data_IF_577241439804
#
_entry.id   IF_577241439804
#
_cell.length_a   1.000
_cell.length_b   1.000
_cell.length_c   1.000
_cell.angle_alpha   90.00
_cell.angle_beta   90.00
_cell.angle_gamma   90.00
#
_symmetry.space_group_name_H-M   'P 1'
#
loop_
_entity.id
_entity.type
_entity.pdbx_description
1 polymer ?
#
# COMPACT_ATOMS: atom_id res chain seq x y z
N UNK A 1 -58.32 4.72 -31.88
CA UNK A 1 -58.54 5.52 -33.32
C UNK A 1 -57.48 5.09 -34.13
N UNK A 2 -58.05 4.56 -35.41
CA UNK A 2 -57.17 3.73 -36.25
C UNK A 2 -56.17 4.89 -36.99
N UNK A 3 -56.63 6.16 -36.85
CA UNK A 3 -55.82 7.25 -37.68
C UNK A 3 -54.45 7.08 -36.90
N UNK A 4 -54.27 7.01 -35.83
CA UNK A 4 -53.53 7.42 -34.75
C UNK A 4 -51.72 6.33 -35.23
N UNK A 5 -53.21 4.64 -35.37
CA UNK A 5 -52.58 3.47 -35.17
C UNK A 5 -51.53 3.63 -36.80
N UNK A 6 -52.51 4.67 -37.41
CA UNK A 6 -51.32 4.68 -39.05
C UNK A 6 -50.55 5.47 -39.18
N UNK A 7 -50.61 6.93 -38.56
CA UNK A 7 -49.96 8.12 -38.43
C UNK A 7 -48.73 7.25 -37.54
N UNK A 8 -48.53 6.73 -36.21
CA UNK A 8 -47.45 6.07 -35.65
C UNK A 8 -47.05 5.14 -36.84
N UNK A 9 -47.96 3.98 -37.61
CA UNK A 9 -46.92 3.19 -38.34
C UNK A 9 -46.21 3.83 -39.30
N UNK A 10 -46.96 5.07 -39.84
CA UNK A 10 -45.61 5.64 -41.33
C UNK A 10 -44.59 6.34 -40.71
N UNK A 11 -44.71 7.31 -39.38
CA UNK A 11 -43.98 7.46 -38.84
C UNK A 11 -42.72 6.51 -38.70
N UNK A 12 -42.63 5.56 -37.59
CA UNK A 12 -41.99 4.50 -37.82
C UNK A 12 -40.97 4.07 -39.16
N UNK A 13 -41.77 3.94 -40.21
CA UNK A 13 -41.38 3.29 -41.21
C UNK A 13 -40.36 4.33 -42.17
N UNK A 14 -40.67 5.45 -41.58
CA UNK A 14 -39.68 7.04 -41.91
C UNK A 14 -38.74 7.02 -41.38
N UNK A 15 -38.89 6.88 -40.00
CA UNK A 15 -37.69 7.05 -39.27
C UNK A 15 -37.06 5.50 -39.05
N UNK A 16 -37.06 4.88 -39.27
CA UNK A 16 -36.25 3.49 -39.44
C UNK A 16 -35.61 3.02 -41.01
N UNK A 17 -35.93 3.82 -41.78
CA UNK A 17 -35.60 4.12 -43.30
C UNK A 17 -36.06 2.72 -44.35
N UNK A 18 -37.11 2.24 -44.00
CA UNK A 18 -37.77 1.48 -44.51
C UNK A 18 -38.34 1.47 -45.28
N UNK A 19 -39.20 2.50 -45.63
CA UNK A 19 -39.53 3.46 -46.92
C UNK A 19 -41.12 2.74 -47.03
N UNK A 20 -41.44 1.69 -46.92
CA UNK A 20 -42.63 0.70 -47.34
C UNK A 20 -44.10 2.15 -47.07
N UNK A 21 -43.92 3.65 -47.57
CA UNK A 21 -44.90 4.18 -47.73
C UNK A 21 -45.45 4.93 -48.87
N UNK A 22 -46.79 5.09 -48.94
CA UNK A 22 -47.19 5.44 -50.28
C UNK A 22 -46.69 6.74 -50.92
N UNK A 23 -46.32 6.76 -51.62
CA UNK A 23 -45.64 8.33 -52.36
C UNK A 23 -46.75 9.61 -52.55
N UNK A 24 -45.63 10.67 -52.23
CA UNK A 24 -46.15 11.72 -52.55
C UNK A 24 -47.11 12.35 -53.45
N UNK A 25 -48.02 12.89 -53.65
CA UNK A 25 -48.98 13.61 -54.75
C UNK A 25 -48.65 14.99 -54.40
N UNK A 26 -49.29 15.98 -53.45
CA UNK A 26 -48.33 17.18 -53.57
C UNK A 26 -47.25 17.63 -53.36
N UNK A 27 -46.76 18.99 -53.85
CA UNK A 27 -45.22 19.77 -53.38
C UNK A 27 -45.17 19.92 -52.37
N UNK A 28 -46.55 20.50 -51.49
CA UNK A 28 -45.93 20.28 -49.91
C UNK A 28 -45.63 18.78 -49.49
N UNK A 29 -46.65 17.68 -50.04
CA UNK A 29 -46.13 16.08 -49.33
C UNK A 29 -44.74 16.12 -49.54
N UNK A 30 -44.40 16.29 -51.09
CA UNK A 30 -42.51 16.27 -51.05
C UNK A 30 -41.84 16.67 -50.22
N UNK A 31 -41.69 18.46 -50.13
CA UNK A 31 -40.87 18.67 -49.02
C UNK A 31 -41.00 18.33 -47.35
N UNK A 32 -42.36 17.63 -47.06
CA UNK A 32 -42.66 17.19 -45.75
C UNK A 32 -41.74 15.78 -45.93
N UNK A 33 -41.86 14.70 -46.80
CA UNK A 33 -41.58 13.37 -46.84
C UNK A 33 -39.66 13.48 -46.76
N UNK A 34 -39.37 14.91 -47.83
CA UNK A 34 -37.79 14.97 -48.04
C UNK A 34 -37.54 15.01 -46.47
N UNK A 35 -38.07 16.48 -45.90
CA UNK A 35 -37.97 16.89 -44.67
C UNK A 35 -37.71 15.71 -43.62
N UNK A 36 -38.54 14.99 -43.23
CA UNK A 36 -39.01 13.95 -42.21
C UNK A 36 -38.02 12.89 -42.39
N UNK A 37 -37.52 12.43 -43.98
CA UNK A 37 -36.70 11.68 -44.27
C UNK A 37 -35.44 11.89 -43.92
N UNK A 38 -35.05 13.12 -44.26
CA UNK A 38 -33.34 13.64 -43.69
C UNK A 38 -33.05 13.75 -42.05
N UNK A 39 -34.54 14.07 -41.27
CA UNK A 39 -34.70 13.78 -39.62
C UNK A 39 -34.17 12.61 -39.48
N UNK A 40 -35.11 11.72 -39.65
CA UNK A 40 -35.09 10.57 -39.31
C UNK A 40 -33.70 9.61 -39.97
N UNK A 41 -32.79 9.89 -41.10
CA UNK A 41 -31.80 9.22 -40.72
C UNK A 41 -30.04 9.87 -40.10
N UNK A 42 -31.08 11.18 -39.98
CA UNK A 42 -29.83 11.44 -38.53
C UNK A 42 -30.40 11.04 -37.27
N UNK A 43 -31.39 10.28 -36.81
CA UNK A 43 -31.92 10.09 -35.46
C UNK A 43 -31.37 8.79 -35.70
N UNK A 44 -31.37 8.15 -37.02
CA UNK A 44 -31.50 6.68 -37.09
C UNK A 44 -30.04 6.31 -36.73
N UNK A 45 -29.15 7.11 -37.95
CA UNK A 45 -27.59 6.62 -37.47
C UNK A 45 -26.96 7.68 -36.00
N UNK A 46 -27.66 8.08 -35.58
CA UNK A 46 -27.24 8.83 -34.02
C UNK A 46 -27.56 7.52 -32.92
N UNK A 47 -28.76 6.78 -33.11
CA UNK A 47 -28.78 5.41 -32.57
C UNK A 47 -27.82 4.49 -32.68
N UNK A 48 -27.90 4.00 -34.17
CA UNK A 48 -26.70 3.10 -34.33
C UNK A 48 -25.25 3.27 -33.29
N UNK A 49 -24.91 4.60 -33.88
CA UNK A 49 -22.94 5.65 -33.54
C UNK A 49 -23.41 5.17 -32.18
N UNK A 50 -24.67 5.45 -31.37
CA UNK A 50 -24.62 5.41 -29.51
C UNK A 50 -24.39 3.86 -29.11
N UNK A 51 -25.30 3.17 -29.87
CA UNK A 51 -25.06 1.72 -29.66
C UNK A 51 -23.93 0.94 -29.99
N UNK A 52 -23.21 1.51 -30.99
CA UNK A 52 -21.91 0.83 -31.42
C UNK A 52 -20.93 1.29 -30.20
N UNK A 53 -21.24 2.59 -29.96
CA UNK A 53 -20.05 3.20 -28.35
C UNK A 53 -20.45 2.47 -27.89
N UNK A 54 -21.46 1.89 -27.46
CA UNK A 54 -22.09 1.01 -25.75
C UNK A 54 -21.07 0.16 -26.08
N UNK A 55 -21.72 -0.88 -27.21
CA UNK A 55 -20.91 -2.05 -27.62
C UNK A 55 -19.42 -1.80 -27.02
N UNK A 56 -18.49 -1.54 -27.51
CA UNK A 56 -17.15 -0.78 -27.62
C UNK A 56 -16.49 -0.44 -26.31
N UNK A 57 -17.27 0.16 -25.64
CA UNK A 57 -16.81 1.24 -23.60
C UNK A 57 -17.00 -0.50 -23.02
N UNK A 58 -18.60 -1.17 -23.45
CA UNK A 58 -18.56 -2.03 -22.46
C UNK A 58 -17.62 -3.39 -22.66
N UNK A 59 -17.21 -3.39 -24.04
CA UNK A 59 -15.87 -4.38 -24.02
C UNK A 59 -14.63 -3.99 -23.35
N UNK A 60 -13.88 -2.63 -23.60
CA UNK A 60 -12.88 -2.16 -23.72
C UNK A 60 -11.80 -2.38 -22.75
N UNK A 61 -12.14 -2.91 -21.39
CA UNK A 61 -11.49 -3.81 -20.79
C UNK A 61 -10.83 -5.10 -20.90
N UNK A 62 -11.79 -5.35 -21.76
CA UNK A 62 -11.62 -6.73 -22.37
C UNK A 62 -10.85 -7.32 -23.81
N UNK A 63 -10.84 -5.63 -24.41
CA UNK A 63 -10.28 -5.89 -25.50
C UNK A 63 -8.84 -5.01 -25.37
N UNK A 64 -8.55 -4.14 -24.19
CA UNK A 64 -7.13 -4.38 -23.68
C UNK A 64 -6.59 -4.75 -23.06
N UNK A 65 -7.08 -5.83 -22.30
CA UNK A 65 -6.35 -7.28 -21.80
C UNK A 65 -5.88 -8.22 -22.74
N UNK A 66 -6.95 -8.65 -24.24
CA UNK A 66 -6.70 -9.18 -25.22
C UNK A 66 -5.46 -8.77 -26.06
N UNK A 67 -5.49 -7.47 -26.59
CA UNK A 67 -4.32 -6.88 -27.01
C UNK A 67 -3.12 -7.33 -26.22
N UNK A 68 -3.07 -6.63 -24.82
CA UNK A 68 -1.80 -7.42 -24.03
C UNK A 68 -1.37 -8.94 -24.33
N UNK A 69 -2.43 -9.70 -24.28
CA UNK A 69 -1.90 -10.73 -24.36
C UNK A 69 -1.38 -11.22 -25.86
N UNK A 70 -2.08 -10.72 -27.11
CA UNK A 70 -1.11 -10.57 -28.43
C UNK A 70 -0.38 -9.97 -28.64
N UNK A 71 -0.09 -8.79 -27.88
CA UNK A 71 1.38 -8.32 -28.33
C UNK A 71 2.65 -9.39 -27.54
N UNK A 72 1.93 -9.94 -26.43
CA UNK A 72 3.25 -11.39 -25.77
C UNK A 72 3.23 -11.93 -26.59
N UNK A 73 2.30 -12.47 -27.32
CA UNK A 73 2.10 -13.81 -28.60
C UNK A 73 3.59 -13.67 -29.29
N UNK A 74 3.23 -12.53 -30.09
CA UNK A 74 3.63 -11.87 -31.23
C UNK A 74 5.73 -11.81 -30.84
N UNK A 75 5.67 -11.23 -29.27
CA UNK A 75 6.77 -11.24 -29.07
C UNK A 75 7.61 -12.83 -28.93
N UNK A 76 6.83 -13.61 -28.70
CA UNK A 76 7.22 -14.89 -28.02
C UNK A 76 7.27 -15.58 -29.37
N UNK A 77 6.54 -15.21 -30.73
CA UNK A 77 6.94 -15.99 -31.86
C UNK A 77 8.26 -15.19 -32.30
N UNK A 78 7.77 -14.09 -32.40
CA UNK A 78 9.44 -13.31 -32.82
C UNK A 78 10.79 -13.80 -32.17
N UNK A 79 10.59 -14.10 -31.31
CA UNK A 79 11.93 -14.37 -30.05
C UNK A 79 11.80 -16.48 -30.62
N UNK A 80 11.09 -17.00 -31.05
CA UNK A 80 11.10 -18.22 -31.09
C UNK A 80 11.12 -19.12 -29.86
N UNK A 81 10.37 -18.36 -28.96
CA UNK A 81 10.76 -19.21 -27.32
C UNK A 81 9.63 -20.56 -28.14
N UNK A 82 9.94 -21.61 -26.78
CA UNK A 82 8.95 -23.04 -26.97
C UNK A 82 8.13 -23.21 -26.53
N UNK A 83 7.23 -24.05 -27.43
CA UNK A 83 6.04 -23.84 -27.42
C UNK A 83 5.19 -24.50 -26.09
N UNK A 84 6.10 -24.86 -24.73
CA UNK A 84 5.62 -25.41 -23.65
C UNK A 84 6.09 -24.25 -23.01
N UNK A 85 6.45 -23.08 -22.78
CA UNK A 85 7.00 -21.72 -22.57
C UNK A 85 5.39 -20.69 -22.69
N UNK A 86 5.05 -20.90 -24.09
CA UNK A 86 3.98 -20.34 -24.63
C UNK A 86 2.99 -21.14 -24.08
N UNK A 87 2.45 -21.86 -24.12
CA UNK A 87 1.64 -22.55 -23.21
C UNK A 87 1.47 -22.41 -22.14
N UNK A 88 2.58 -22.26 -21.28
CA UNK A 88 2.63 -21.53 -20.02
C UNK A 88 2.30 -20.13 -19.47
N UNK A 89 2.89 -19.54 -20.26
CA UNK A 89 2.80 -18.22 -20.33
C UNK A 89 0.94 -17.41 -20.86
N UNK A 90 0.30 -18.28 -21.59
CA UNK A 90 -1.07 -18.04 -22.14
C UNK A 90 -1.91 -18.65 -20.99
N UNK A 91 -1.82 -19.74 -20.19
CA UNK A 91 -2.54 -20.49 -19.13
C UNK A 91 -1.95 -19.24 -17.85
N UNK A 92 -0.99 -19.16 -17.94
CA UNK A 92 -0.86 -17.66 -16.74
C UNK A 92 -2.01 -16.45 -16.96
N UNK A 93 -1.81 -15.88 -18.13
CA UNK A 93 -2.92 -15.23 -18.53
C UNK A 93 -4.29 -15.19 -18.33
N UNK A 94 -4.78 -16.52 -18.41
CA UNK A 94 -6.03 -16.81 -18.99
C UNK A 94 -6.45 -17.03 -17.14
N UNK A 95 -5.73 -17.75 -16.38
CA UNK A 95 -6.08 -17.95 -14.43
C UNK A 95 -5.63 -16.05 -14.36
N UNK A 96 -4.96 -15.64 -14.31
CA UNK A 96 -5.27 -13.68 -13.79
C UNK A 96 -6.93 -13.10 -14.59
N UNK A 97 -6.89 -13.03 -15.94
CA UNK A 97 -8.17 -12.96 -16.11
C UNK A 97 -9.54 -13.41 -15.57
N UNK A 98 -9.46 -14.77 -15.35
CA UNK A 98 -11.10 -15.86 -14.87
C UNK A 98 -10.79 -15.12 -13.56
N UNK A 99 -9.71 -15.27 -12.28
CA UNK A 99 -9.86 -14.78 -11.02
C UNK A 99 -9.69 -13.07 -10.70
N UNK A 100 -10.03 -12.30 -11.81
CA UNK A 100 -10.15 -10.97 -11.56
C UNK A 100 -8.70 -10.38 -11.53
N UNK A 101 -7.75 -10.96 -11.08
CA UNK A 101 -6.03 -10.85 -10.72
C UNK A 101 -5.47 -9.91 -11.66
N UNK A 102 -6.08 -10.23 -12.91
CA UNK A 102 -5.35 -8.81 -13.84
C UNK A 102 -5.45 -7.35 -13.86
N UNK A 103 -6.51 -7.07 -12.61
CA UNK A 103 -6.31 -5.62 -12.70
C UNK A 103 -5.24 -5.09 -11.87
N UNK A 104 -4.51 -4.80 -12.15
CA UNK A 104 -3.21 -4.06 -11.49
C UNK A 104 -4.23 -2.82 -9.88
N UNK A 105 -4.20 -3.34 -9.00
CA UNK A 105 -4.40 -2.52 -8.03
C UNK A 105 -3.34 -1.44 -7.75
N UNK A 106 -2.14 -1.09 -8.20
CA UNK A 106 -1.36 0.06 -7.64
C UNK A 106 -2.12 1.11 -8.69
N UNK A 107 -2.64 0.65 -10.09
CA UNK A 107 -3.19 1.54 -11.26
C UNK A 107 -4.73 1.90 -11.00
N UNK A 108 -5.39 1.21 -10.35
CA UNK A 108 -6.83 1.54 -9.78
C UNK A 108 -6.36 2.47 -8.50
N UNK A 109 -5.64 1.97 -7.27
CA UNK A 109 -5.52 2.36 -6.68
C UNK A 109 -5.34 4.22 -6.72
N UNK A 110 -4.14 4.56 -7.50
CA UNK A 110 -3.16 5.83 -7.44
C UNK A 110 -4.14 6.89 -7.96
N UNK A 111 -5.49 7.12 -7.96
CA UNK A 111 -6.33 8.02 -7.82
C UNK A 111 -6.90 8.55 -6.57
N UNK A 112 -6.71 7.70 -5.51
CA UNK A 112 -7.35 7.91 -3.87
C UNK A 112 -5.77 8.80 -3.89
N UNK A 113 -6.20 9.60 -2.57
CA UNK A 113 -5.49 10.01 -1.32
C UNK A 113 -4.86 8.78 -0.52
N UNK A 114 -3.50 8.92 -0.14
CA UNK A 114 -2.39 7.92 0.46
C UNK A 114 -3.29 7.22 1.84
N UNK A 115 -4.03 8.52 2.86
CA UNK A 115 -5.30 7.90 3.48
C UNK A 115 -5.79 6.99 3.21
N UNK A 116 -6.58 7.11 2.21
CA UNK A 116 -7.91 6.33 1.40
C UNK A 116 -6.95 5.48 0.85
N UNK A 117 -6.02 5.19 0.21
CA UNK A 117 -5.29 3.92 -0.02
C UNK A 117 -4.76 3.08 1.09
N UNK A 118 -4.03 3.80 1.67
CA UNK A 118 -4.45 2.70 3.37
C UNK A 118 -5.36 2.37 4.22
N UNK A 119 -6.46 2.95 4.11
CA UNK A 119 -7.77 2.10 4.69
C UNK A 119 -7.64 1.16 4.03
N UNK A 120 -8.29 0.93 2.51
CA UNK A 120 -8.37 0.28 1.61
C UNK A 120 -7.12 -0.99 2.17
N UNK A 121 -6.33 -1.08 1.71
CA UNK A 121 -4.80 -1.89 2.16
C UNK A 121 -5.34 -2.41 3.72
N UNK A 122 -5.46 -1.85 4.10
CA UNK A 122 -5.60 -1.93 5.56
C UNK A 122 -6.70 -3.46 5.73
N UNK A 123 -8.40 -2.87 5.13
CA UNK A 123 -9.18 -3.33 4.82
C UNK A 123 -9.37 -4.96 4.29
N UNK A 124 -8.18 -4.88 3.48
CA UNK A 124 -8.06 -6.00 2.21
C UNK A 124 -7.00 -7.11 2.82
N UNK A 125 -5.94 -6.70 3.59
CA UNK A 125 -5.03 -7.84 3.78
C UNK A 125 -5.00 -7.78 5.32
N UNK A 126 -5.38 -7.08 6.19
CA UNK A 126 -5.13 -6.92 8.02
C UNK A 126 -5.84 -8.54 8.26
N UNK A 127 -6.89 -8.96 7.93
CA UNK A 127 -7.34 -9.99 8.20
C UNK A 127 -6.45 -11.88 7.86
N UNK A 128 -5.69 -11.44 6.32
CA UNK A 128 -4.84 -12.09 6.29
C UNK A 128 -3.39 -12.41 6.99
N UNK A 129 -3.26 -11.20 7.11
CA UNK A 129 -2.19 -11.00 8.52
C UNK A 129 -2.52 -11.46 9.65
N UNK A 130 -3.33 -11.04 10.28
CA UNK A 130 -3.74 -12.03 11.51
C UNK A 130 -4.14 -13.60 11.99
N UNK A 131 -4.27 -13.77 10.22
CA UNK A 131 -4.41 -15.45 10.24
C UNK A 131 -2.71 -15.94 10.45
N UNK A 132 -1.90 -15.14 9.73
CA UNK A 132 -0.44 -15.54 10.16
C UNK A 132 0.01 -15.96 11.61
N UNK A 133 0.31 -17.23 12.32
CA UNK A 133 0.47 -17.26 13.10
C UNK A 133 1.90 -16.64 14.27
N UNK A 134 3.02 -16.22 13.41
CA UNK A 134 3.79 -14.57 13.74
C UNK A 134 3.25 -13.77 14.02
N UNK A 135 2.21 -13.24 12.90
CA UNK A 135 1.58 -11.92 13.57
C UNK A 135 0.38 -11.62 13.99
N UNK A 136 -0.05 -12.88 14.70
CA UNK A 136 -1.47 -13.21 15.21
C UNK A 136 -1.04 -11.91 16.94
N UNK A 137 -0.06 -12.98 17.16
CA UNK A 137 -0.03 -11.61 18.72
C UNK A 137 1.12 -10.56 18.57
N UNK A 138 1.00 -9.70 17.29
CA UNK A 138 1.49 -8.72 16.45
C UNK A 138 0.93 -7.51 17.40
N UNK A 139 1.39 -6.04 17.63
CA UNK A 139 0.67 -5.04 17.69
C UNK A 139 -0.24 -5.00 16.47
N UNK A 140 -1.40 -3.89 16.68
CA UNK A 140 -2.23 -3.79 15.26
C UNK A 140 -1.36 -2.81 14.94
N UNK A 141 -0.53 -1.66 15.18
CA UNK A 141 0.30 -0.55 14.67
C UNK A 141 1.57 -1.55 13.71
N UNK A 142 2.11 -2.62 13.82
CA UNK A 142 2.77 -3.00 13.38
C UNK A 142 2.22 -3.85 12.00
N UNK A 143 1.05 -4.42 12.20
CA UNK A 143 -0.17 -5.02 11.44
C UNK A 143 0.08 -4.36 10.51
N UNK A 144 -0.37 -2.97 10.60
CA UNK A 144 -0.79 -1.63 9.31
C UNK A 144 0.06 -0.89 8.94
N UNK A 145 1.21 -1.28 9.44
CA UNK A 145 2.51 -0.98 8.74
C UNK A 145 2.97 -1.90 7.64
N UNK A 146 3.06 -3.43 8.22
CA UNK A 146 3.32 -4.44 7.19
C UNK A 146 2.46 -4.14 6.25
N UNK A 147 1.12 -4.22 6.54
CA UNK A 147 0.15 -4.21 4.99
C UNK A 147 0.36 -2.85 3.86
N UNK A 148 0.84 -2.13 4.04
CA UNK A 148 1.35 -1.07 2.92
C UNK A 148 2.47 -1.07 2.10
N UNK A 149 3.11 -1.81 2.75
CA UNK A 149 4.58 -3.09 2.33
C UNK A 149 4.54 -3.88 1.61
N UNK A 150 3.25 -4.36 1.38
CA UNK A 150 2.97 -5.76 0.93
C UNK A 150 3.07 -5.96 -0.62
N UNK A 151 3.47 -6.43 -1.25
CA UNK A 151 3.23 -6.86 -2.61
C UNK A 151 2.85 -7.82 -3.33
N UNK A 152 1.34 -8.09 -3.95
CA UNK A 152 0.90 -9.22 -4.50
C UNK A 152 1.98 -9.78 -5.42
N UNK A 153 1.99 -11.19 -5.77
CA UNK A 153 2.59 -11.74 -6.27
C UNK A 153 1.71 -13.03 -6.68
N UNK A 154 1.50 -13.81 -7.74
CA UNK A 154 1.00 -15.09 -8.57
C UNK A 154 1.97 -15.81 -9.06
N UNK A 155 1.84 -16.70 -8.25
CA UNK A 155 2.80 -18.24 -9.14
C UNK A 155 1.77 -19.43 -9.61
N UNK A 156 2.29 -19.84 -10.50
CA UNK A 156 1.68 -21.04 -11.40
C UNK A 156 2.11 -22.18 -10.72
N UNK A 157 1.17 -23.16 -11.10
CA UNK A 157 1.86 -24.96 -10.55
C UNK A 157 3.16 -25.25 -11.16
N UNK A 158 4.05 -25.64 -10.06
CA UNK A 158 5.01 -25.57 -10.92
C UNK A 158 6.20 -24.68 -10.95
N UNK A 159 6.06 -23.75 -10.59
CA UNK A 159 6.91 -22.55 -10.39
C UNK A 159 8.10 -22.36 -9.27
N UNK A 160 8.98 -22.17 -9.32
CA UNK A 160 9.83 -22.19 -7.99
C UNK A 160 9.90 -20.43 -7.82
N UNK A 161 9.47 -20.47 -6.28
CA UNK A 161 9.36 -19.12 -5.92
C UNK A 161 11.15 -18.63 -5.38
N UNK A 162 11.31 -19.82 -4.55
CA UNK A 162 13.13 -19.73 -4.36
C UNK A 162 13.63 -20.52 -4.78
N UNK A 163 14.96 -20.96 -5.20
CA UNK A 163 16.06 -22.39 -4.78
C UNK A 163 16.64 -22.55 -3.55
N UNK A 164 17.31 -23.17 -3.05
CA UNK A 164 18.48 -23.64 -2.37
C UNK A 164 19.58 -22.76 -2.59
N UNK A 165 20.70 -22.04 -1.86
CA UNK A 165 21.09 -21.22 -2.19
C UNK A 165 21.47 -19.93 -3.00
N UNK A 166 20.16 -19.26 -3.44
CA UNK A 166 19.40 -18.37 -3.99
C UNK A 166 20.29 -16.79 -2.70
N UNK A 167 20.07 -16.17 -3.31
CA UNK A 167 20.29 -14.61 -2.38
C UNK A 167 18.83 -14.63 -1.93
N UNK A 168 18.87 -14.60 -0.48
CA UNK A 168 16.89 -14.16 -0.18
C UNK A 168 17.15 -12.56 0.36
N UNK A 169 16.40 -11.76 -0.15
CA UNK A 169 16.00 -10.26 -0.38
C UNK A 169 14.82 -10.21 0.41
N UNK A 170 13.83 -11.16 0.42
CA UNK A 170 12.50 -11.01 0.63
C UNK A 170 11.99 -12.35 1.53
N UNK A 171 10.48 -11.97 2.24
CA UNK A 171 10.03 -12.77 2.72
C UNK A 171 8.81 -12.94 2.14
N UNK A 172 7.64 -14.33 1.82
CA UNK A 172 6.90 -14.37 1.19
C UNK A 172 5.62 -15.20 2.69
N UNK A 173 4.40 -14.13 2.33
CA UNK A 173 3.18 -14.72 3.67
C UNK A 173 2.14 -15.45 2.36
N UNK A 174 2.08 -16.93 2.16
CA UNK A 174 0.85 -17.48 1.58
C UNK A 174 -0.63 -17.20 1.87
N UNK A 175 -0.94 -16.26 1.29
CA UNK A 175 -2.79 -15.67 1.32
C UNK A 175 -3.43 -16.93 0.68
N UNK A 176 -3.03 -17.21 -0.11
CA UNK A 176 -4.02 -18.63 -0.82
C UNK A 176 -3.04 -19.36 -1.96
N UNK A 177 -3.13 -20.90 -1.52
CA UNK A 177 -2.71 -21.74 -2.24
C UNK A 177 -1.73 -22.37 -1.12
N UNK A 178 -0.71 -23.35 -2.01
CA UNK A 178 -0.15 -24.85 -1.48
C UNK A 178 1.38 -24.77 -1.75
N UNK A 179 2.47 -24.60 -1.28
CA UNK A 179 3.50 -24.62 -1.55
C UNK A 179 4.27 -26.02 -0.96
N UNK A 180 5.10 -26.51 -1.55
CA UNK A 180 5.82 -27.86 -1.75
C UNK A 180 7.38 -27.24 -1.86
N UNK A 181 7.84 -27.56 0.02
CA UNK A 181 9.23 -27.60 0.11
C UNK A 181 10.07 -28.87 -0.39
N UNK A 182 10.76 -28.68 -1.49
CA UNK A 182 11.11 -29.65 -2.45
C UNK A 182 12.75 -29.74 -1.89
N UNK A 183 13.51 -31.22 -2.13
CA UNK A 183 14.77 -31.90 -2.18
C UNK A 183 14.84 -31.18 -3.61
N UNK A 184 16.51 -31.06 -3.74
CA UNK A 184 17.20 -30.91 -5.01
C UNK A 184 17.33 -31.99 -5.99
N UNK A 185 16.91 -32.86 -5.88
CA UNK A 185 15.97 -33.72 -7.09
C UNK A 185 14.76 -33.34 -7.61
N UNK A 186 13.98 -32.36 -7.23
CA UNK A 186 12.64 -31.24 -7.63
C UNK A 186 11.48 -32.78 -7.35
N UNK A 187 11.54 -34.19 -6.74
CA UNK A 187 11.04 -35.21 -6.91
C UNK A 187 10.01 -34.84 -5.31
N UNK A 188 11.38 -35.18 -4.29
CA UNK A 188 10.88 -35.56 -2.58
C UNK A 188 10.55 -34.17 -2.62
N UNK A 189 8.95 -34.15 -1.49
CA UNK A 189 8.71 -33.43 -1.23
C UNK A 189 8.55 -33.39 0.54
N UNK A 190 9.32 -32.51 1.27
CA UNK A 190 9.59 -32.70 2.96
C UNK A 190 8.15 -32.00 3.48
N UNK A 191 7.97 -30.98 2.84
CA UNK A 191 6.77 -30.63 3.70
C UNK A 191 5.62 -29.29 2.74
N UNK A 192 4.12 -29.64 3.16
CA UNK A 192 3.55 -28.64 2.34
C UNK A 192 2.97 -27.71 3.14
N UNK A 193 3.46 -26.36 2.75
CA UNK A 193 2.85 -24.50 3.12
C UNK A 193 1.49 -24.37 2.67
N UNK A 194 0.44 -24.44 3.52
CA UNK A 194 -0.67 -23.79 3.47
C UNK A 194 -1.39 -22.14 3.58
N UNK A 195 -1.89 -21.65 2.76
CA UNK A 195 -2.52 -20.41 3.56
C UNK A 195 -2.42 -19.96 4.82
N UNK A 196 -1.88 -19.25 5.38
CA UNK A 196 -1.34 -18.53 6.57
C UNK A 196 0.00 -19.05 7.12
N UNK A 197 0.71 -19.96 6.48
CA UNK A 197 1.62 -19.45 6.73
C UNK A 197 3.05 -18.83 5.40
N UNK A 198 4.11 -19.09 6.32
CA UNK A 198 5.10 -17.98 6.05
C UNK A 198 6.06 -18.68 5.54
N UNK A 199 6.99 -18.01 4.56
CA UNK A 199 8.63 -18.68 4.62
C UNK A 199 9.51 -16.94 4.10
N UNK A 200 11.13 -17.68 3.95
CA UNK A 200 12.37 -16.60 3.98
C UNK A 200 12.84 -15.83 4.86
N UNK A 201 12.14 -16.24 6.33
CA UNK A 201 12.33 -14.97 7.07
C UNK A 201 14.03 -15.29 7.70
N UNK A 202 14.33 -16.89 7.41
CA UNK A 202 15.97 -16.99 7.84
C UNK A 202 16.74 -16.32 7.22
N UNK A 203 16.59 -15.81 5.63
CA UNK A 203 17.48 -15.19 4.94
C UNK A 203 17.63 -13.68 5.13
N UNK A 204 16.73 -13.28 5.66
CA UNK A 204 16.45 -11.70 6.35
C UNK A 204 16.98 -11.51 7.77
N UNK A 205 17.02 -12.12 8.29
CA UNK A 205 17.04 -12.10 10.06
C UNK A 205 18.47 -12.07 10.08
N UNK A 206 19.43 -12.17 9.16
CA UNK A 206 21.06 -12.25 9.50
C UNK A 206 20.89 -13.42 10.90
N UNK A 207 20.31 -14.68 10.85
CA UNK A 207 20.85 -15.11 12.02
C UNK A 207 22.36 -15.86 12.44
N UNK A 208 23.05 -14.89 13.48
CA UNK A 208 24.18 -15.43 14.17
C UNK A 208 24.26 -16.65 14.08
N UNK A 209 25.48 -17.39 13.37
CA UNK A 209 26.27 -18.98 13.27
C UNK A 209 25.16 -19.18 12.20
N UNK A 210 24.13 -18.71 11.57
CA UNK A 210 23.60 -19.18 10.12
C UNK A 210 24.61 -19.87 9.05
N UNK A 211 24.85 -20.90 9.33
CA UNK A 211 25.94 -21.59 7.73
C UNK A 211 24.99 -20.88 6.66
N UNK A 212 24.07 -20.94 6.32
CA UNK A 212 23.66 -20.33 5.02
C UNK A 212 23.53 -19.23 4.92
N UNK A 213 23.45 -17.96 5.94
CA UNK A 213 24.30 -16.35 5.98
C UNK A 213 22.88 -16.08 5.58
N UNK A 214 22.56 -15.15 4.07
CA UNK A 214 21.55 -14.46 3.17
C UNK A 214 20.93 -15.42 2.23
N UNK A 215 21.47 -16.91 2.07
CA UNK A 215 21.21 -17.88 1.21
C UNK A 215 19.73 -18.36 1.76
N UNK A 216 18.67 -18.72 0.59
CA UNK A 216 17.59 -19.60 1.47
C UNK A 216 18.40 -20.26 1.32
N UNK A 217 17.53 -21.57 2.44
CA UNK A 217 17.90 -22.69 3.14
C UNK A 217 17.58 -23.75 2.13
N UNK A 218 16.07 -23.68 1.27
CA UNK A 218 15.10 -24.68 0.84
C UNK A 218 14.72 -24.39 -0.76
N UNK A 219 14.06 -25.51 -1.52
CA UNK A 219 13.59 -25.13 -2.68
C UNK A 219 12.39 -24.67 -2.37
N UNK A 220 11.56 -24.20 -2.96
CA UNK A 220 10.21 -23.42 -2.52
C UNK A 220 9.39 -23.44 -3.93
N UNK A 221 8.33 -24.42 -3.89
CA UNK A 221 7.82 -24.49 -5.69
C UNK A 221 6.55 -24.72 -5.29
N UNK A 222 5.55 -24.21 -6.09
CA UNK A 222 4.06 -23.90 -6.18
C UNK A 222 3.37 -25.18 -6.69
N UNK A 223 2.49 -25.51 -5.71
CA UNK A 223 1.37 -27.01 -6.16
C UNK A 223 0.69 -26.43 -6.77
N UNK A 224 -0.18 -25.52 -6.75
CA UNK A 224 -1.38 -24.87 -7.78
C UNK A 224 -0.83 -23.78 -8.51
N UNK A 225 -1.51 -22.85 -8.45
CA UNK A 225 -1.32 -21.35 -8.77
C UNK A 225 -1.91 -20.71 -6.76
N UNK A 226 -0.78 -20.22 -6.41
CA UNK A 226 -0.51 -19.27 -5.30
C UNK A 226 -0.60 -17.91 -5.18
N UNK A 227 -1.12 -17.48 -4.34
CA UNK A 227 -1.12 -16.06 -3.90
C UNK A 227 -0.51 -15.74 -3.02
N UNK A 228 0.66 -14.74 -3.27
CA UNK A 228 1.91 -14.84 -2.27
C UNK A 228 1.58 -13.23 -1.68
N UNK A 229 2.03 -12.95 -0.73
CA UNK A 229 2.67 -11.51 -0.21
C UNK A 229 4.28 -11.50 -0.14
N UNK A 230 4.22 -10.85 -1.06
CA UNK A 230 5.87 -10.10 -0.96
C UNK A 230 6.37 -9.37 0.20
N UNK A 231 7.73 -9.53 1.33
CA UNK A 231 7.29 -8.18 1.80
C UNK A 231 9.00 -8.22 1.54
N UNK A 232 9.86 -7.05 1.50
CA UNK A 232 11.46 -7.08 1.48
C UNK A 232 12.52 -6.48 2.48
N UNK A 233 13.15 -7.15 2.56
CA UNK A 233 14.40 -7.35 3.59
C UNK A 233 13.85 -5.41 4.20
N UNK A 234 14.50 -4.65 3.52
CA UNK A 234 14.67 -3.59 4.18
C UNK A 234 13.19 -2.98 4.66
N UNK A 235 12.15 -3.31 4.09
CA UNK A 235 11.01 -3.20 4.56
C UNK A 235 10.05 -3.90 5.93
N UNK A 236 10.46 -4.66 5.85
CA UNK A 236 10.91 -5.76 7.09
C UNK A 236 11.66 -5.03 8.66
N UNK A 237 12.61 -4.59 8.06
CA UNK A 237 13.84 -4.57 9.01
C UNK A 237 13.27 -3.12 9.74
N UNK A 238 12.81 -2.19 8.41
CA UNK A 238 12.57 -0.80 9.59
C UNK A 238 10.98 -1.43 10.09
N UNK A 239 10.35 -1.75 10.11
CA UNK A 239 8.98 -1.41 10.47
C UNK A 239 9.62 -3.12 12.03
N UNK A 240 10.30 -3.78 11.89
CA UNK A 240 10.88 -4.61 13.00
C UNK A 240 12.12 -3.52 13.95
N UNK A 241 12.08 -2.39 13.70
CA UNK A 241 12.90 -1.45 14.86
C UNK A 241 12.50 -0.95 15.44
N UNK A 242 10.79 -0.92 15.38
CA UNK A 242 9.88 0.19 16.33
C UNK A 242 9.48 -1.52 16.93
N UNK A 243 9.21 -2.72 16.70
CA UNK A 243 8.97 -3.65 17.27
C UNK A 243 9.95 -4.89 18.30
N UNK A 244 10.74 -4.81 18.69
CA UNK A 244 11.68 -5.57 19.09
C UNK A 244 11.03 -7.37 19.78
N UNK A 245 10.10 -7.29 20.02
CA UNK A 245 9.46 -8.29 20.32
C UNK A 245 9.07 -9.25 19.42
N UNK A 246 8.69 -8.82 18.38
CA UNK A 246 8.10 -9.31 17.28
C UNK A 246 9.30 -9.94 16.29
N UNK A 247 10.61 -8.85 16.47
CA UNK A 247 12.16 -9.39 16.25
C UNK A 247 12.04 -10.92 16.36
N UNK A 248 12.42 -10.42 18.04
CA UNK A 248 12.69 -11.60 18.50
C UNK A 248 12.14 -13.07 18.79
N UNK A 249 10.53 -13.05 18.37
CA UNK A 249 9.64 -14.18 18.22
C UNK A 249 10.05 -14.67 16.51
N UNK A 250 10.56 -13.88 15.71
CA UNK A 250 10.93 -14.11 14.34
C UNK A 250 12.66 -14.73 14.28
N UNK A 251 13.52 -14.08 15.04
CA UNK A 251 14.52 -14.62 14.94
C UNK A 251 14.54 -16.23 16.03
N UNK A 252 13.85 -16.37 16.73
CA UNK A 252 13.54 -17.26 17.62
C UNK A 252 13.02 -18.62 16.67
N UNK A 253 12.16 -18.45 16.15
CA UNK A 253 11.83 -19.05 14.85
C UNK A 253 12.79 -19.96 13.97
N UNK A 254 13.21 -18.65 13.22
CA UNK A 254 14.66 -19.08 12.42
C UNK A 254 15.18 -19.57 13.29
N UNK A 255 16.08 -19.41 14.39
CA UNK A 255 16.58 -20.64 15.02
C UNK A 255 16.24 -21.80 15.19
N UNK A 256 14.61 -21.57 15.80
CA UNK A 256 14.73 -23.28 15.39
C UNK A 256 14.25 -24.46 14.13
N UNK A 257 14.18 -23.93 13.49
CA UNK A 257 13.97 -23.70 11.72
C UNK A 257 15.77 -24.54 11.37
N UNK A 258 16.48 -23.30 11.59
CA UNK A 258 18.17 -23.77 11.40
C UNK A 258 18.37 -25.27 12.34
N UNK A 259 17.99 -25.23 13.63
CA UNK A 259 18.58 -26.38 14.52
C UNK A 259 17.95 -27.35 14.10
N UNK A 260 16.70 -27.61 13.35
CA UNK A 260 16.19 -28.93 12.91
C UNK A 260 16.89 -29.48 11.53
N UNK A 261 16.89 -28.12 11.15
CA UNK A 261 18.16 -28.42 9.49
C UNK A 261 19.67 -28.63 9.65
N UNK A 262 20.55 -28.74 10.99
CA UNK A 262 21.70 -28.41 11.61
C UNK A 262 22.15 -27.23 10.85
N UNK A 263 21.60 -26.70 10.21
CA UNK A 263 22.36 -25.36 9.49
C UNK A 263 22.55 -24.41 10.92
N UNK A 264 22.24 -24.56 12.32
CA UNK A 264 23.31 -23.82 13.07
C UNK A 264 24.03 -23.92 13.59
N UNK A 265 24.54 -23.29 13.60
CA UNK A 265 26.48 -23.53 14.26
C UNK A 265 26.09 -23.15 15.86
N UNK A 266 26.19 -23.87 17.01
CA UNK A 266 26.00 -23.96 18.18
C UNK A 266 26.62 -23.10 18.63
N UNK A 267 28.11 -23.13 18.57
CA UNK A 267 29.17 -22.91 18.86
C UNK A 267 29.25 -21.24 18.90
N UNK A 268 29.06 -20.31 17.46
CA UNK A 268 28.57 -19.68 17.04
C UNK A 268 27.25 -19.00 17.67
N UNK A 269 26.18 -19.79 18.03
CA UNK A 269 25.31 -19.17 18.20
C UNK A 269 25.19 -19.01 19.79
N UNK A 270 26.01 -20.10 20.53
CA UNK A 270 26.48 -19.50 22.04
C UNK A 270 27.44 -18.26 22.08
N UNK A 271 27.66 -18.02 21.43
CA UNK A 271 29.04 -16.64 21.55
C UNK A 271 27.29 -15.56 21.43
N UNK A 272 27.79 -14.81 23.03
CA UNK A 272 27.19 -13.26 22.25
C UNK A 272 27.20 -12.69 21.60
N UNK A 273 26.30 -11.25 21.54
CA UNK A 273 26.08 -10.23 20.39
C UNK A 273 27.68 -9.75 20.30
N UNK A 274 27.71 -10.37 19.13
CA UNK A 274 29.08 -9.65 18.49
C UNK A 274 29.86 -8.80 18.90
N UNK A 275 30.90 -8.69 19.58
CA UNK A 275 31.78 -6.70 19.93
C UNK A 275 31.07 -6.30 18.89
N UNK A 276 31.38 -6.06 18.13
CA UNK A 276 31.17 -4.81 16.77
C UNK A 276 30.01 -4.42 17.03
N UNK A 277 28.83 -5.25 16.84
CA UNK A 277 27.47 -5.09 17.27
C UNK A 277 26.97 -4.14 18.42
N UNK A 278 27.56 -4.64 19.52
CA UNK A 278 27.90 -3.98 20.62
C UNK A 278 28.27 -2.69 20.71
N UNK A 279 29.59 -2.37 20.01
CA UNK A 279 30.54 -1.42 19.67
C UNK A 279 29.85 -0.35 18.93
N UNK A 280 28.95 -0.20 18.19
CA UNK A 280 28.48 0.10 17.20
C UNK A 280 26.53 0.56 17.88
N UNK A 281 25.81 -0.10 18.38
CA UNK A 281 24.89 0.32 19.31
C UNK A 281 25.15 1.03 20.46
N UNK A 282 26.45 1.10 21.70
CA UNK A 282 26.93 1.65 22.22
C UNK A 282 27.13 3.21 21.68
N UNK A 283 27.91 3.29 20.63
CA UNK A 283 28.18 4.09 19.88
C UNK A 283 27.24 5.06 19.48
N UNK A 284 25.97 4.43 18.83
CA UNK A 284 25.17 5.21 18.82
C UNK A 284 23.94 5.54 20.03
N UNK A 285 24.43 4.94 21.42
CA UNK A 285 23.61 5.13 22.10
C UNK A 285 24.28 6.20 23.30
N UNK A 286 25.35 6.54 23.13
CA UNK A 286 26.25 7.53 23.52
C UNK A 286 26.21 8.76 22.59
N UNK A 287 26.19 8.67 21.33
CA UNK A 287 25.36 9.85 20.05
C UNK A 287 24.11 10.32 20.65
N UNK A 288 23.29 9.22 20.92
CA UNK A 288 21.62 10.14 21.56
C UNK A 288 22.03 10.13 22.65
N UNK A 289 22.54 10.60 23.54
CA UNK A 289 22.86 10.64 24.94
C UNK A 289 23.31 12.18 24.90
N UNK A 290 24.59 12.44 24.27
CA UNK A 290 25.12 13.78 23.72
C UNK A 290 24.19 14.57 23.14
N UNK A 291 23.19 14.66 22.13
CA UNK A 291 21.94 14.89 21.76
C UNK A 291 21.43 15.29 22.46
N UNK A 292 20.95 14.24 23.54
CA UNK A 292 20.16 14.83 24.60
C UNK A 292 20.86 15.85 25.47
N UNK A 293 22.20 15.38 25.79
CA UNK A 293 22.36 16.79 26.93
C UNK A 293 22.06 17.71 26.42
N UNK A 294 22.93 18.32 24.90
CA UNK A 294 22.74 19.27 24.31
C UNK A 294 21.84 19.98 24.75
N UNK A 295 20.31 18.55 24.03
CA UNK A 295 18.90 20.07 24.56
C UNK A 295 18.89 20.19 25.54
N UNK A 296 18.78 19.34 26.54
CA UNK A 296 18.64 19.62 28.00
C UNK A 296 19.49 20.69 28.51
N UNK A 297 20.79 20.81 28.02
CA UNK A 297 21.24 22.23 28.15
C UNK A 297 21.04 23.09 28.22
N UNK A 298 20.08 23.59 26.35
CA UNK A 298 19.60 24.47 26.48
C UNK A 298 18.60 25.09 26.73
N UNK A 299 17.75 23.82 26.97
CA UNK A 299 16.57 24.00 27.80
C UNK A 299 16.59 24.28 29.43
N UNK A 300 17.52 24.20 29.80
CA UNK A 300 17.94 24.87 31.14
C UNK A 300 18.44 26.54 31.23
N UNK A 301 19.16 26.63 29.94
CA UNK A 301 19.39 28.04 29.84
C UNK A 301 18.25 29.00 29.47
N UNK A 302 17.22 28.39 28.37
CA UNK A 302 16.03 29.03 28.71
C UNK A 302 15.48 29.13 29.65
N UNK A 303 15.25 28.12 30.78
CA UNK A 303 14.20 27.87 31.92
C UNK A 303 15.04 29.33 32.61
N UNK A 304 16.59 29.27 33.04
CA UNK A 304 17.07 30.23 33.81
C UNK A 304 16.90 31.58 33.53
N UNK A 305 16.88 31.90 32.21
CA UNK A 305 16.51 33.20 31.38
C UNK A 305 15.19 33.50 31.33
N UNK A 306 14.44 32.70 31.21
CA UNK A 306 12.90 32.21 31.98
C UNK A 306 12.48 33.01 33.42
N UNK A 307 13.33 32.63 34.22
CA UNK A 307 12.96 32.33 35.75
C UNK A 307 13.87 34.19 35.73
N UNK A 308 14.87 34.68 35.12
CA UNK A 308 15.42 35.97 35.26
C UNK A 308 14.40 37.16 34.80
N UNK A 309 13.41 36.68 33.79
CA UNK A 309 12.31 37.68 33.03
C UNK A 309 11.72 38.13 34.61
N UNK A 310 11.19 36.73 34.77
CA UNK A 310 10.04 36.48 35.98
C UNK A 310 10.86 37.30 37.04
N UNK A 311 11.84 37.29 37.67
CA UNK A 311 11.82 37.79 38.67
C UNK A 311 12.49 39.69 38.66
N UNK A 312 12.70 39.68 37.17
CA UNK A 312 12.89 41.29 36.71
C UNK A 312 11.37 41.92 36.58
N UNK A 313 10.24 40.81 36.54
CA UNK A 313 9.24 41.44 36.35
C UNK A 313 8.68 41.71 37.39
N UNK A 314 8.80 40.79 38.14
CA UNK A 314 7.90 40.84 39.62
C UNK A 314 8.84 42.40 41.30
N UNK A 315 10.17 41.99 40.32
CA UNK A 315 10.43 43.40 41.32
C UNK A 315 10.54 44.47 40.58
N UNK A 316 10.16 44.47 39.47
CA UNK A 316 9.55 45.86 38.89
C UNK A 316 7.87 45.92 39.28
N UNK A 317 7.08 44.85 39.71
CA UNK A 317 5.69 45.25 40.07
C UNK A 317 5.75 45.52 41.49
N UNK A 318 6.68 45.12 42.49
CA UNK A 318 7.25 45.26 43.75
C UNK A 318 7.30 46.85 43.66
N UNK A 319 8.25 47.53 43.19
CA UNK A 319 8.97 48.65 43.00
C UNK A 319 7.53 49.69 42.49
N UNK A 320 6.20 49.59 41.99
CA UNK A 320 5.25 50.10 41.78
C UNK A 320 4.18 50.15 42.86
N UNK A 321 3.99 48.82 43.91
CA UNK A 321 3.41 48.11 44.79
C UNK A 321 3.79 49.52 45.98
N UNK A 322 4.85 49.30 45.85
CA UNK A 322 5.64 49.71 47.23
C UNK A 322 6.03 51.96 46.40
N UNK A 323 5.74 51.96 45.53
CA UNK A 323 5.72 53.46 45.46
C UNK A 323 5.22 54.24 46.63
N UNK A 324 5.15 54.86 47.44
CA UNK A 324 4.65 55.50 48.66
C UNK A 324 3.37 56.20 47.96
N UNK A 325 2.55 56.00 48.79
CA UNK A 325 1.42 56.99 48.44
C UNK A 325 1.75 58.67 49.43
N UNK A 326 2.64 59.43 48.79
CA UNK A 326 2.67 60.85 49.36
C UNK A 326 2.70 61.45 48.16
N UNK A 327 1.31 62.17 47.97
CA UNK A 327 1.14 62.90 47.36
C UNK A 327 -0.48 63.60 47.13
N UNK A 328 -1.37 63.46 49.02
CA UNK A 328 -2.46 63.91 49.25
C UNK A 328 -2.38 64.49 50.64
N UNK A 329 -1.40 65.03 51.22
CA UNK A 329 -1.87 65.57 52.10
C UNK A 329 -0.85 67.32 52.73
N UNK A 330 -1.01 67.92 51.82
CA UNK A 330 -0.60 69.10 51.20
C UNK A 330 -1.74 70.57 50.64
N UNK A 331 -2.91 70.32 50.45
CA UNK A 331 -4.09 71.23 50.44
C UNK A 331 -5.17 71.46 51.59
N UNK A 332 -5.07 71.95 52.69
CA UNK A 332 -5.88 72.62 53.05
C UNK A 332 -5.09 72.31 54.73
N UNK A 333 -4.55 73.38 55.39
CA UNK A 333 -4.99 74.39 56.25
C UNK A 333 -3.84 75.11 56.64
N UNK A 334 -3.19 76.58 56.36
CA UNK A 334 -4.33 77.09 56.82
C UNK A 334 -4.01 78.92 56.27
N UNK A 335 -5.02 79.45 56.04
CA UNK A 335 -5.07 80.80 56.07
C UNK A 335 -5.59 81.61 57.50
N UNK A 336 -4.39 81.55 58.47
CA UNK A 336 -4.02 81.95 59.77
C UNK A 336 -3.32 83.28 59.59
N UNK A 337 -3.40 84.55 59.48
CA UNK A 337 -2.63 85.25 59.49
C UNK A 337 -2.60 86.08 61.08
N UNK A 338 -0.96 86.98 60.67
CA UNK A 338 -0.62 87.45 62.24
C UNK A 338 -0.12 86.31 63.23
N UNK A 339 0.63 86.69 63.97
CA UNK A 339 1.86 87.68 64.45
C UNK A 339 2.53 86.90 65.94
N UNK A 340 3.51 87.43 66.60
CA UNK A 340 4.95 87.93 65.86
C UNK A 340 6.10 87.33 66.84
N UNK A 341 7.15 87.46 66.61
CA UNK A 341 8.62 87.46 67.69
C UNK A 341 8.68 86.68 68.60
N UNK A 342 9.27 85.37 68.49
CA UNK A 342 10.73 85.64 69.45
C UNK A 342 11.52 83.99 68.44
#
# INVERSE_FOLDING_TARGET
NPILSYSMYWSTLTLTTIGETPPPVQNSEYFFVVTDFLVGVLIFATIVGNVGSMITNMNAARANFQARIDAIKQYMTFRKVTKDLEKRVIKWFDYLWTNKKAVDEREVLKFLPDKLRAEIAINVHLDTLKKVRIFADCEAGLLVELVLKLQPQVYSPGDYICKKGDIGREMYIIKEGKLAVVADDGIKQFVVLSDGSYFGEISILSIKGSRAGNRRTANIRSVGYSDLFCLSKDDLMEALSEYPDAKAMLEEKGRQILMKDNLLDLEVAAQGPDPKDMEEKVERMTATLESLQTRYARLLAEHEAGQSRLKRRVTRLEKKVVAPVQEVEEIGVEMGTAATTE
#
